data_IF_556079618007
#
_entry.id   IF_556079618007
#
_cell.length_a   1.000
_cell.length_b   1.000
_cell.length_c   1.000
_cell.angle_alpha   90.00
_cell.angle_beta   90.00
_cell.angle_gamma   90.00
#
_symmetry.space_group_name_H-M   'P 1'
#
loop_
_entity.id
_entity.type
_entity.pdbx_description
1 polymer ?
#
# COMPACT_ATOMS: atom_id res chain seq x y z
N UNK A 1 11.38 15.37 -12.12
CA UNK A 1 10.13 14.35 -12.02
C UNK A 1 9.51 15.09 -11.11
N UNK A 2 8.19 14.90 -11.88
CA UNK A 2 6.62 15.52 -10.94
C UNK A 2 6.75 14.25 -10.01
N UNK A 3 6.40 15.26 -8.64
CA UNK A 3 6.03 14.37 -7.43
C UNK A 3 5.45 12.94 -6.96
N UNK A 4 4.34 12.92 -8.08
CA UNK A 4 3.47 11.90 -8.37
C UNK A 4 4.21 10.96 -8.63
N UNK A 5 5.20 11.13 -9.43
CA UNK A 5 5.83 10.02 -10.35
C UNK A 5 7.08 9.49 -9.50
N UNK A 6 7.25 9.91 -7.68
CA UNK A 6 8.44 9.91 -6.86
C UNK A 6 7.21 8.84 -6.06
N UNK A 7 6.19 9.10 -5.03
CA UNK A 7 5.40 7.83 -4.56
C UNK A 7 5.13 6.81 -5.26
N UNK A 8 4.61 7.19 -6.51
CA UNK A 8 4.10 5.15 -7.25
C UNK A 8 5.56 4.60 -7.17
N UNK A 9 6.59 5.21 -7.46
CA UNK A 9 7.95 4.56 -8.17
C UNK A 9 8.19 3.91 -6.59
N UNK A 10 8.02 4.89 -5.50
CA UNK A 10 8.52 4.29 -3.95
C UNK A 10 7.34 2.95 -3.46
N UNK A 11 5.85 3.61 -4.05
CA UNK A 11 4.78 2.25 -3.93
C UNK A 11 5.68 1.05 -4.59
N UNK A 12 6.52 0.77 -5.86
CA UNK A 12 6.33 -0.29 -6.75
C UNK A 12 7.74 -0.82 -6.01
N UNK A 13 8.74 0.12 -5.55
CA UNK A 13 9.80 -0.36 -5.13
C UNK A 13 9.98 -0.80 -3.68
N UNK A 14 8.21 -0.73 -2.93
CA UNK A 14 8.22 -1.24 -1.53
C UNK A 14 7.59 -2.49 -1.87
N UNK A 15 6.81 -2.94 -2.44
CA UNK A 15 6.06 -4.09 -2.95
C UNK A 15 7.01 -5.26 -3.55
N UNK A 16 8.10 -4.29 -4.54
CA UNK A 16 8.96 -5.58 -4.72
C UNK A 16 9.82 -6.02 -3.59
N UNK A 17 10.35 -4.83 -2.65
CA UNK A 17 10.65 -5.67 -0.94
C UNK A 17 10.01 -6.89 -0.40
N UNK A 18 8.92 -6.37 -0.57
CA UNK A 18 7.65 -7.30 0.42
C UNK A 18 7.52 -8.85 -0.50
N UNK A 19 7.87 -8.26 -1.89
CA UNK A 19 7.82 -9.74 -2.39
C UNK A 19 9.25 -10.43 -2.04
N UNK A 20 10.14 -10.00 -2.09
CA UNK A 20 11.39 -10.16 -1.79
C UNK A 20 11.75 -11.35 -0.21
N UNK A 21 10.96 -10.39 0.53
CA UNK A 21 10.63 -10.79 2.02
C UNK A 21 9.91 -11.87 2.08
N UNK A 22 9.03 -12.26 1.54
CA UNK A 22 7.77 -13.24 1.70
C UNK A 22 8.34 -14.57 0.50
N UNK A 23 9.41 -14.37 -0.33
CA UNK A 23 10.12 -15.87 -0.93
C UNK A 23 10.96 -16.64 0.12
N UNK A 24 11.93 -14.99 0.86
CA UNK A 24 12.66 -15.42 2.04
C UNK A 24 11.84 -16.24 3.10
N UNK A 25 10.77 -15.47 3.62
CA UNK A 25 9.89 -16.00 4.74
C UNK A 25 9.68 -17.60 4.62
N UNK A 26 9.10 -18.02 3.30
CA UNK A 26 8.56 -18.80 2.91
C UNK A 26 10.06 -19.95 3.09
N UNK A 27 10.80 -19.96 2.05
CA UNK A 27 12.10 -20.58 1.69
C UNK A 27 12.99 -20.94 3.44
N UNK A 28 12.10 -20.53 4.49
CA UNK A 28 12.76 -20.51 5.38
C UNK A 28 12.11 -20.96 6.62
N UNK A 29 10.59 -20.60 5.97
CA UNK A 29 9.37 -20.77 7.05
C UNK A 29 9.61 -19.98 8.58
N UNK A 30 9.79 -18.77 8.00
CA UNK A 30 10.26 -18.20 9.00
C UNK A 30 8.85 -16.63 9.07
N UNK A 31 8.46 -17.13 9.89
CA UNK A 31 7.06 -16.00 10.32
C UNK A 31 7.44 -14.62 10.97
N UNK A 32 8.73 -14.41 11.37
CA UNK A 32 9.30 -12.95 11.51
C UNK A 32 9.45 -12.08 10.36
N UNK A 33 10.39 -12.81 9.29
CA UNK A 33 10.46 -12.22 8.23
C UNK A 33 9.20 -12.32 7.49
N UNK A 34 7.61 -13.01 7.50
CA UNK A 34 6.82 -12.91 7.05
C UNK A 34 5.58 -11.70 7.68
N UNK A 35 5.87 -11.54 8.71
CA UNK A 35 5.87 -9.90 8.99
C UNK A 35 6.41 -8.75 8.82
N UNK A 36 7.76 -8.57 8.38
CA UNK A 36 8.41 -7.92 7.75
C UNK A 36 7.98 -7.80 6.49
N UNK A 37 7.56 -8.79 5.45
CA UNK A 37 6.98 -8.28 4.56
C UNK A 37 5.74 -7.70 4.55
N UNK A 38 4.92 -7.79 5.28
CA UNK A 38 3.43 -7.25 5.97
C UNK A 38 3.74 -5.79 5.99
N UNK A 39 4.48 -5.74 6.86
CA UNK A 39 5.20 -4.32 7.04
C UNK A 39 5.67 -3.29 5.43
N UNK A 40 6.48 -4.35 5.02
CA UNK A 40 6.46 -3.53 3.62
C UNK A 40 5.38 -3.49 2.85
N UNK A 41 4.39 -4.14 2.38
CA UNK A 41 3.06 -4.28 1.96
C UNK A 41 2.58 -3.19 2.52
N UNK A 42 1.94 -2.95 4.01
CA UNK A 42 1.88 -1.49 4.07
C UNK A 42 2.14 -0.09 3.80
N UNK A 43 3.62 -0.48 4.07
CA UNK A 43 4.49 1.19 3.49
C UNK A 43 4.31 1.10 1.79
N UNK A 44 4.03 0.34 1.06
CA UNK A 44 3.42 0.10 -0.31
C UNK A 44 2.25 0.68 -0.86
N UNK A 45 1.55 0.59 0.48
CA UNK A 45 -0.08 0.83 0.45
C UNK A 45 -0.44 2.33 0.30
N UNK A 46 0.80 2.67 1.75
CA UNK A 46 1.06 3.92 1.97
C UNK A 46 1.21 4.88 0.60
N UNK A 47 2.56 4.79 -0.11
CA UNK A 47 2.94 5.47 -0.66
C UNK A 47 1.85 5.46 -1.84
N UNK A 48 1.22 4.27 -2.72
CA UNK A 48 0.50 4.20 -3.55
C UNK A 48 -1.05 4.85 -3.03
N UNK A 49 -0.94 5.36 -2.06
CA UNK A 49 -2.11 6.23 -1.42
C UNK A 49 -1.64 7.94 -1.92
N UNK A 50 -0.85 8.14 -1.54
CA UNK A 50 -0.32 9.55 -1.73
C UNK A 50 0.03 9.62 -3.38
N UNK A 51 0.23 8.85 -4.03
CA UNK A 51 0.45 9.11 -5.22
C UNK A 51 -1.35 9.48 -5.89
N UNK A 52 -2.07 8.61 -5.45
CA UNK A 52 -3.45 8.53 -5.93
C UNK A 52 -3.66 10.49 -5.29
N UNK A 53 -3.32 10.56 -3.68
CA UNK A 53 -4.30 12.38 -3.35
C UNK A 53 -3.11 13.28 -4.25
N UNK A 54 -2.05 13.14 -4.74
CA UNK A 54 -1.09 14.06 -5.30
C UNK A 54 -1.58 13.91 -6.86
N UNK A 55 -1.82 12.70 -7.30
CA UNK A 55 -2.88 13.09 -8.83
C UNK A 55 -3.99 13.57 -8.84
N UNK A 56 -4.99 13.71 -7.75
CA UNK A 56 -6.26 14.27 -7.73
C UNK A 56 -6.09 16.20 -6.82
N UNK A 57 -4.57 16.35 -7.09
CA UNK A 57 -4.33 17.81 -6.85
C UNK A 57 -4.02 17.82 -5.56
N UNK A 58 -3.78 16.90 -4.66
CA UNK A 58 -2.65 17.18 -3.28
C UNK A 58 -1.62 17.54 -3.30
N UNK A 59 -1.37 18.46 -2.33
CA UNK A 59 -0.20 18.79 -2.18
C UNK A 59 0.84 18.15 -1.17
N UNK A 60 2.38 18.11 -1.45
CA UNK A 60 2.97 16.76 -1.02
C UNK A 60 3.21 17.36 0.58
N UNK A 61 3.18 18.50 0.83
CA UNK A 61 3.56 18.86 2.28
C UNK A 61 2.20 19.07 3.29
N UNK A 62 0.85 18.77 2.76
CA UNK A 62 -0.08 18.14 2.97
C UNK A 62 -0.54 17.26 3.41
N UNK A 63 -0.07 16.15 2.80
CA UNK A 63 -0.04 14.67 3.07
C UNK A 63 -0.12 14.09 4.40
N UNK A 64 -0.95 13.77 4.68
CA UNK A 64 -1.44 13.01 6.04
C UNK A 64 -0.20 12.10 6.71
N UNK A 65 0.64 12.29 7.77
CA UNK A 65 1.16 11.90 8.44
C UNK A 65 0.98 10.67 9.55
N UNK A 66 0.08 10.55 10.02
CA UNK A 66 -0.81 9.73 10.52
C UNK A 66 -2.21 8.62 10.23
N UNK A 67 -2.19 7.74 10.72
CA UNK A 67 -3.10 6.65 10.33
C UNK A 67 -4.68 7.03 9.90
N UNK A 68 -5.28 8.09 11.35
CA UNK A 68 -6.26 8.84 10.88
C UNK A 68 -6.45 9.70 9.85
N UNK A 69 -5.38 10.63 9.59
CA UNK A 69 -5.03 11.30 8.94
C UNK A 69 -5.61 10.90 7.07
N UNK A 70 -4.42 9.61 7.06
CA UNK A 70 -4.74 8.80 5.77
C UNK A 70 -6.36 8.35 5.10
N UNK A 71 -6.86 7.72 6.47
CA UNK A 71 -8.36 7.19 6.52
C UNK A 71 -9.01 8.53 6.05
N UNK A 72 -9.10 9.69 6.60
CA UNK A 72 -9.67 10.65 6.69
C UNK A 72 -9.57 11.17 4.75
N UNK A 73 -8.57 11.31 4.31
CA UNK A 73 -8.27 11.67 2.84
C UNK A 73 -8.79 10.70 2.09
N UNK A 74 -8.47 9.38 2.74
CA UNK A 74 -9.26 8.41 1.44
C UNK A 74 -10.73 8.64 1.61
N UNK A 75 -11.37 8.70 2.64
CA UNK A 75 -12.90 8.89 2.37
C UNK A 75 -13.38 10.13 2.05
N UNK A 76 -12.63 11.20 1.65
CA UNK A 76 -12.96 12.69 1.29
C UNK A 76 -12.36 12.39 -0.37
N UNK A 77 -11.21 11.52 -0.35
CA UNK A 77 -11.12 11.86 -2.28
C UNK A 77 -11.22 10.99 -2.55
N UNK A 78 -10.99 9.27 -2.25
CA UNK A 78 -10.92 8.32 -2.73
C UNK A 78 -13.08 8.29 -3.89
N UNK A 79 -12.56 7.96 -4.67
CA UNK A 79 -13.96 7.37 -5.35
C UNK A 79 -14.50 6.27 -4.62
N UNK A 80 -15.80 5.91 -4.40
CA UNK A 80 -16.38 5.27 -3.35
C UNK A 80 -16.13 3.62 -3.65
N UNK A 81 -15.77 3.22 -5.03
CA UNK A 81 -15.54 1.58 -5.22
C UNK A 81 -14.01 1.96 -5.18
N UNK A 82 -12.70 2.64 -4.74
CA UNK A 82 -11.78 2.16 -4.12
C UNK A 82 -11.24 2.28 -2.71
N UNK A 83 -12.19 3.20 -2.07
CA UNK A 83 -12.08 2.79 -0.74
C UNK A 83 -11.78 1.57 0.03
N UNK A 84 -12.76 0.59 0.03
CA UNK A 84 -12.65 -0.58 -0.03
C UNK A 84 -11.05 -0.92 0.37
N UNK A 85 -10.93 -0.84 -0.98
CA UNK A 85 -9.19 -2.08 -1.25
C UNK A 85 -8.49 -0.85 -0.03
N UNK A 86 -8.42 0.38 0.30
CA UNK A 86 -7.03 0.71 0.72
C UNK A 86 -7.86 0.08 2.28
N UNK A 87 -8.84 0.56 2.57
CA UNK A 87 -9.41 -0.04 4.07
C UNK A 87 -9.16 -1.48 4.24
N UNK A 88 -9.17 -2.64 3.37
CA UNK A 88 -8.61 -3.84 3.43
C UNK A 88 -7.61 -3.92 3.21
N UNK A 89 -6.36 -3.65 2.50
CA UNK A 89 -5.09 -3.89 2.94
C UNK A 89 -4.71 -3.29 3.87
N UNK A 90 -5.16 -2.07 4.71
CA UNK A 90 -5.01 -1.27 5.87
C UNK A 90 -4.69 -2.68 6.94
N UNK A 91 -5.96 -3.50 7.34
CA UNK A 91 -6.31 -4.51 8.33
C UNK A 91 -5.52 -5.27 8.03
N UNK A 92 -5.68 -5.91 6.45
CA UNK A 92 -4.55 -7.08 6.32
C UNK A 92 -2.90 -6.63 6.38
N UNK A 93 -2.40 -5.95 5.95
CA UNK A 93 -1.08 -6.05 6.24
C UNK A 93 -0.55 -5.04 7.24
N UNK A 94 -1.24 -4.31 7.81
CA UNK A 94 -0.85 -3.26 9.29
C UNK A 94 -1.47 -4.15 10.63
N UNK A 95 -2.29 -4.33 10.61
CA UNK A 95 -3.04 -4.81 11.50
C UNK A 95 -2.73 -6.46 11.62
N UNK A 96 -3.40 -7.26 11.17
CA UNK A 96 -3.45 -8.95 11.06
C UNK A 96 -2.18 -9.36 10.90
N UNK A 97 -1.37 -9.01 9.63
CA UNK A 97 0.05 -9.00 9.07
C UNK A 97 1.04 -8.66 9.88
N UNK A 98 1.42 -7.50 10.11
CA UNK A 98 2.27 -6.41 10.86
C UNK A 98 1.98 -6.77 12.20
N UNK A 99 1.17 -6.24 12.53
CA UNK A 99 0.99 -6.17 13.85
C UNK A 99 0.60 -7.59 14.90
N UNK A 100 0.03 -8.22 14.88
CA UNK A 100 -1.00 -9.41 14.99
C UNK A 100 0.17 -10.54 15.20
N UNK A 101 0.82 -10.69 13.48
CA UNK A 101 1.43 -11.48 12.53
C UNK A 101 0.39 -13.19 12.48
N UNK A 102 -0.91 -13.06 12.50
CA UNK A 102 -1.79 -14.03 12.40
C UNK A 102 -2.29 -14.19 10.88
N UNK A 103 -1.50 -13.86 9.76
CA UNK A 103 -1.42 -14.35 8.72
C UNK A 103 -0.46 -15.79 8.27
N UNK A 104 -1.01 -16.33 7.65
CA UNK A 104 -0.02 -17.51 6.65
C UNK A 104 0.53 -17.08 5.43
N UNK A 105 1.54 -18.02 4.93
CA UNK A 105 2.10 -17.58 3.84
C UNK A 105 1.31 -17.56 2.61
N UNK A 106 -0.10 -18.29 2.36
CA UNK A 106 -1.26 -18.20 1.79
C UNK A 106 -1.96 -16.91 1.48
N UNK A 107 -2.45 -16.72 2.50
CA UNK A 107 -2.96 -15.37 3.17
C UNK A 107 -1.85 -14.07 2.45
N UNK A 108 -0.84 -13.93 2.86
CA UNK A 108 0.17 -13.19 2.74
C UNK A 108 0.74 -12.98 1.07
N UNK A 109 0.22 -14.07 0.53
CA UNK A 109 0.02 -14.12 -1.12
C UNK A 109 -0.89 -13.59 -1.55
N UNK A 110 -2.02 -13.82 -1.35
CA UNK A 110 -3.11 -13.42 -2.07
C UNK A 110 -3.11 -12.03 -1.65
N UNK A 111 -2.62 -11.61 -0.57
CA UNK A 111 -2.68 -9.58 -0.22
C UNK A 111 -1.85 -8.97 -1.03
N UNK A 112 -0.71 -10.15 -1.52
CA UNK A 112 0.61 -9.36 -2.24
C UNK A 112 0.53 -8.91 -3.76
N UNK A 113 -0.60 -10.28 -4.36
CA UNK A 113 -1.62 -9.66 -5.03
C UNK A 113 -2.55 -8.60 -5.47
N UNK A 114 -2.95 -8.34 -4.34
CA UNK A 114 -4.29 -7.46 -4.54
C UNK A 114 -3.54 -5.97 -4.42
N UNK A 115 -2.69 -5.85 -3.33
CA UNK A 115 -1.89 -4.86 -3.80
C UNK A 115 -1.47 -4.86 -5.03
N UNK A 116 -0.80 -5.32 -6.03
CA UNK A 116 -0.06 -5.06 -6.78
C UNK A 116 -1.41 -4.62 -8.15
N UNK A 117 -3.02 -5.21 -7.72
CA UNK A 117 -4.00 -4.55 -8.29
C UNK A 117 -4.25 -2.93 -8.00
N UNK A 118 -4.04 -2.84 -6.72
CA UNK A 118 -4.09 -1.60 -5.76
C UNK A 118 -2.94 -0.87 -6.41
N UNK A 119 -2.08 -0.96 -6.83
CA UNK A 119 -0.91 0.17 -7.30
C UNK A 119 -1.58 0.34 -9.08
N UNK A 120 -1.43 -0.79 -9.66
CA UNK A 120 -1.60 -0.91 -10.94
C UNK A 120 -3.13 0.28 -11.31
N UNK A 121 -4.29 0.09 -10.85
CA UNK A 121 -5.53 0.76 -10.60
C UNK A 121 -4.80 2.30 -10.26
N UNK A 122 -4.32 2.57 -9.40
CA UNK A 122 -3.81 3.85 -8.85
C UNK A 122 -2.78 4.40 -10.03
N UNK A 123 -2.19 3.72 -10.95
CA UNK A 123 -1.31 4.01 -11.50
C UNK A 123 -2.47 4.50 -12.97
N UNK A 124 -3.14 3.69 -13.50
CA UNK A 124 -4.77 4.25 -14.28
C UNK A 124 -5.54 5.27 -13.95
N UNK A 125 -5.37 5.54 -12.85
CA UNK A 125 -5.93 6.99 -12.19
C UNK A 125 -5.20 8.40 -13.54
N UNK A 126 -6.07 8.42 -13.98
CA UNK A 126 -5.81 10.35 -14.72
C UNK A 126 -5.90 11.25 -13.93
N UNK A 127 -4.13 11.79 -13.93
CA UNK A 127 -4.62 13.18 -13.32
C UNK A 127 -5.17 14.35 -13.44
N UNK A 128 -5.43 15.09 -12.44
CA UNK A 128 -6.14 16.53 -12.91
C UNK A 128 -5.23 16.85 -14.21
N UNK A 129 -5.84 17.51 -15.05
CA UNK A 129 -5.14 18.29 -15.83
C UNK A 129 -4.57 19.96 -15.85
N UNK A 130 -3.96 19.71 -15.89
CA UNK A 130 -3.84 21.32 -14.91
C UNK A 130 -4.50 22.67 -16.26
#
# INVERSE_FOLDING_TARGET
>A
MSTENHHLKEAKKLYQKALEEFEKAKEKIDGTVLRDACGKGWLSVIEATYAFLVKKGGKEEELPKTDRGRRYMVNKYFEREFRPYYFFLRDEFHIEGYYEGALDFDDVQIRLDDLNFYIQKIEEVEGVSQ
#
